data_IF_687991174714
#
_entry.id   IF_687991174714
#
_cell.length_a   1.000
_cell.length_b   1.000
_cell.length_c   1.000
_cell.angle_alpha   90.00
_cell.angle_beta   90.00
_cell.angle_gamma   90.00
#
_symmetry.space_group_name_H-M   'P 1'
#
loop_
_entity.id
_entity.type
_entity.pdbx_description
1 polymer ?
#
# COMPACT_ATOMS: atom_id res chain seq x y z
N UNK A 1 -18.91 20.35 -37.82
CA UNK A 1 -19.56 18.69 -38.41
C UNK A 1 -20.98 18.68 -37.94
N UNK A 2 -21.82 18.46 -39.34
CA UNK A 2 -23.59 18.11 -38.53
C UNK A 2 -23.46 16.75 -37.66
N UNK A 3 -24.46 16.60 -36.43
CA UNK A 3 -24.62 15.48 -35.77
C UNK A 3 -25.07 14.43 -36.51
N UNK A 4 -25.50 14.25 -37.97
CA UNK A 4 -26.02 13.16 -38.70
C UNK A 4 -24.97 13.11 -39.58
N UNK A 5 -23.45 13.47 -39.39
CA UNK A 5 -22.81 13.12 -39.94
C UNK A 5 -21.62 11.97 -39.11
N UNK A 6 -21.75 12.08 -38.12
CA UNK A 6 -21.22 11.44 -36.86
C UNK A 6 -21.70 10.15 -36.91
N UNK A 7 -22.87 10.67 -36.86
CA UNK A 7 -23.84 8.85 -36.98
C UNK A 7 -24.13 8.09 -37.95
N UNK A 8 -23.63 8.20 -38.87
CA UNK A 8 -23.81 7.81 -40.26
C UNK A 8 -22.90 7.08 -40.13
N UNK A 9 -21.33 7.97 -39.92
CA UNK A 9 -20.10 7.31 -39.65
C UNK A 9 -20.47 5.69 -38.94
N UNK A 10 -20.20 6.45 -37.72
CA UNK A 10 -20.66 5.04 -36.62
C UNK A 10 -21.28 3.58 -37.48
N UNK A 11 -22.12 4.47 -37.76
CA UNK A 11 -23.35 3.23 -38.16
C UNK A 11 -22.37 2.45 -39.22
N UNK A 12 -22.16 3.20 -40.54
CA UNK A 12 -21.22 2.53 -41.41
C UNK A 12 -19.63 1.60 -40.91
N UNK A 13 -19.15 2.21 -39.59
CA UNK A 13 -18.08 1.43 -39.79
C UNK A 13 -18.64 0.17 -38.22
N UNK A 14 -19.77 -0.01 -37.80
CA UNK A 14 -20.33 -0.81 -36.87
C UNK A 14 -20.91 -2.24 -38.17
N UNK A 15 -20.72 -1.50 -39.22
CA UNK A 15 -21.53 -3.01 -40.35
C UNK A 15 -23.11 -2.80 -40.31
N UNK A 16 -23.24 -2.42 -39.84
CA UNK A 16 -25.65 -2.35 -39.74
C UNK A 16 -25.31 -1.82 -41.10
N UNK A 17 -26.19 -3.20 -41.58
CA UNK A 17 -26.91 -2.83 -42.79
C UNK A 17 -28.14 -2.41 -42.70
N UNK A 18 -29.25 -1.81 -43.55
CA UNK A 18 -30.93 -1.44 -43.30
C UNK A 18 -31.27 -2.82 -43.09
N UNK A 19 -31.06 -3.51 -43.93
CA UNK A 19 -31.84 -4.99 -43.74
C UNK A 19 -31.40 -5.71 -42.43
N UNK A 20 -30.59 -5.45 -41.61
CA UNK A 20 -30.23 -6.22 -40.06
C UNK A 20 -31.15 -5.58 -38.62
N UNK A 21 -30.98 -4.23 -39.28
CA UNK A 21 -32.09 -3.50 -38.30
C UNK A 21 -33.34 -3.30 -38.37
N UNK A 22 -34.19 -3.93 -39.41
CA UNK A 22 -35.33 -4.61 -39.96
C UNK A 22 -35.95 -5.90 -39.25
N UNK A 23 -34.88 -6.85 -39.01
CA UNK A 23 -34.82 -8.17 -38.15
C UNK A 23 -34.77 -8.30 -36.89
N UNK A 24 -33.83 -7.43 -36.12
CA UNK A 24 -33.36 -7.33 -34.49
C UNK A 24 -34.90 -6.59 -33.79
N UNK A 25 -35.79 -5.79 -34.24
CA UNK A 25 -36.74 -5.38 -34.00
C UNK A 25 -37.79 -5.89 -34.87
N UNK A 26 -38.72 -6.75 -34.01
CA UNK A 26 -40.26 -7.08 -35.30
C UNK A 26 -41.10 -5.52 -34.93
N UNK A 27 -40.50 -4.88 -36.12
CA UNK A 27 -41.59 -4.06 -36.38
C UNK A 27 -42.38 -3.65 -36.75
N UNK A 28 -43.73 -4.13 -35.65
CA UNK A 28 -45.13 -3.87 -35.58
C UNK A 28 -45.05 -2.27 -36.62
N UNK A 29 -46.08 -2.22 -37.69
CA UNK A 29 -46.60 -1.01 -37.67
C UNK A 29 -47.09 -0.06 -36.98
N UNK A 30 -47.13 -0.28 -35.88
CA UNK A 30 -47.20 1.00 -34.54
C UNK A 30 -46.30 1.97 -34.65
N UNK A 31 -46.75 3.06 -35.26
CA UNK A 31 -45.80 4.46 -35.61
C UNK A 31 -44.99 4.67 -34.42
N UNK A 32 -43.82 4.06 -34.89
CA UNK A 32 -42.59 4.34 -33.80
C UNK A 32 -42.15 6.30 -33.93
N UNK A 33 -43.15 6.98 -32.90
CA UNK A 33 -42.65 8.36 -32.52
C UNK A 33 -41.37 8.69 -33.03
N UNK A 34 -40.89 9.74 -33.32
CA UNK A 34 -39.35 10.39 -33.66
C UNK A 34 -38.94 10.74 -32.43
N UNK A 35 -39.84 10.84 -31.30
CA UNK A 35 -39.36 11.24 -30.14
C UNK A 35 -38.69 10.01 -29.07
N UNK A 36 -39.60 8.73 -29.25
CA UNK A 36 -38.91 7.44 -28.87
C UNK A 36 -37.68 6.78 -29.51
N UNK A 37 -37.91 6.99 -30.60
CA UNK A 37 -36.47 6.90 -31.50
C UNK A 37 -35.53 7.76 -30.60
N UNK A 38 -35.32 8.86 -30.84
CA UNK A 38 -34.32 9.86 -30.08
C UNK A 38 -34.53 9.55 -28.46
N UNK A 39 -35.49 9.01 -27.99
CA UNK A 39 -34.42 8.94 -26.30
C UNK A 39 -34.01 7.66 -25.91
N UNK A 40 -34.36 6.78 -26.77
CA UNK A 40 -33.59 5.21 -27.35
C UNK A 40 -32.02 5.67 -27.87
N UNK A 41 -31.53 6.47 -29.03
CA UNK A 41 -30.48 7.45 -28.99
C UNK A 41 -29.97 7.70 -27.72
N UNK A 42 -30.48 8.41 -27.21
CA UNK A 42 -29.55 9.31 -25.86
C UNK A 42 -29.65 8.03 -25.12
N UNK A 43 -29.88 7.21 -24.46
CA UNK A 43 -29.98 6.40 -23.74
C UNK A 43 -28.51 5.44 -24.42
N UNK A 44 -28.72 4.88 -25.61
CA UNK A 44 -27.32 4.06 -26.20
C UNK A 44 -26.37 5.00 -26.08
N UNK A 45 -26.17 6.29 -26.43
CA UNK A 45 -25.15 7.31 -26.87
C UNK A 45 -24.44 7.22 -24.98
N UNK A 46 -25.41 7.73 -24.09
CA UNK A 46 -24.98 7.84 -22.64
C UNK A 46 -24.39 6.51 -21.73
N UNK A 47 -25.02 5.76 -22.32
CA UNK A 47 -24.15 3.90 -22.07
C UNK A 47 -23.10 3.65 -22.39
N UNK A 48 -22.97 4.03 -23.64
CA UNK A 48 -21.34 3.91 -24.56
C UNK A 48 -20.64 4.84 -24.05
N UNK A 49 -20.77 6.31 -23.61
CA UNK A 49 -19.93 7.19 -22.73
C UNK A 49 -19.39 6.79 -21.74
N UNK A 50 -20.33 5.79 -20.89
CA UNK A 50 -20.03 5.29 -19.45
C UNK A 50 -19.32 4.46 -19.78
N UNK A 51 -19.63 3.38 -20.58
CA UNK A 51 -18.39 2.50 -20.92
C UNK A 51 -16.80 3.19 -21.25
N UNK A 52 -16.84 3.80 -21.87
CA UNK A 52 -15.85 3.94 -22.53
C UNK A 52 -14.95 5.17 -21.67
N UNK A 53 -16.12 6.18 -20.86
CA UNK A 53 -14.96 6.64 -19.37
C UNK A 53 -14.45 5.40 -18.56
N UNK A 54 -15.22 4.40 -18.34
CA UNK A 54 -14.88 3.23 -17.50
C UNK A 54 -14.00 2.45 -17.81
N UNK A 55 -13.12 2.53 -19.50
CA UNK A 55 -12.59 1.97 -19.67
C UNK A 55 -11.13 2.46 -20.05
N UNK A 56 -11.04 4.21 -20.01
CA UNK A 56 -10.09 5.18 -20.42
C UNK A 56 -9.75 4.85 -18.64
N UNK A 57 -10.45 5.26 -17.97
CA UNK A 57 -10.29 4.79 -16.55
C UNK A 57 -9.25 3.75 -16.00
N UNK A 58 -9.96 3.03 -16.48
CA UNK A 58 -9.18 1.48 -15.89
C UNK A 58 -7.71 1.38 -16.65
N UNK A 59 -7.65 1.85 -18.10
CA UNK A 59 -6.40 1.64 -18.44
C UNK A 59 -5.13 2.64 -18.16
N UNK A 60 -5.69 3.98 -17.61
CA UNK A 60 -4.78 5.20 -16.69
C UNK A 60 -4.25 4.37 -15.14
N UNK A 61 -5.29 4.02 -14.50
CA UNK A 61 -5.05 3.44 -13.38
C UNK A 61 -3.86 1.81 -13.65
N UNK A 62 -3.69 1.54 -14.52
CA UNK A 62 -3.15 0.68 -14.42
C UNK A 62 -1.34 0.64 -14.48
N UNK A 63 -0.77 1.76 -14.44
CA UNK A 63 0.40 1.83 -14.09
C UNK A 63 0.49 2.42 -12.80
N UNK A 64 1.73 1.66 -12.04
CA UNK A 64 2.04 2.07 -10.65
C UNK A 64 2.45 3.07 -10.26
N UNK A 65 3.16 3.49 -10.99
CA UNK A 65 4.03 5.03 -11.11
C UNK A 65 2.77 6.14 -10.69
N UNK A 66 1.87 6.44 -11.85
CA UNK A 66 0.64 7.12 -11.65
C UNK A 66 -0.19 6.70 -9.98
N UNK A 67 -0.19 5.23 -9.88
CA UNK A 67 -1.06 5.24 -9.19
C UNK A 67 -0.78 5.67 -7.42
N UNK A 68 0.54 5.71 -7.86
CA UNK A 68 1.64 5.99 -6.51
C UNK A 68 1.59 7.12 -6.38
N UNK A 69 1.73 8.50 -7.29
CA UNK A 69 1.41 9.53 -7.49
C UNK A 69 0.02 10.25 -7.01
N UNK A 70 -0.76 9.65 -7.32
CA UNK A 70 -2.23 9.86 -7.17
C UNK A 70 -2.71 9.89 -5.62
N UNK A 71 -2.30 8.37 -5.05
CA UNK A 71 -2.24 8.05 -3.22
C UNK A 71 -1.57 9.25 -2.82
N UNK A 72 -0.05 10.01 -3.22
CA UNK A 72 0.64 10.79 -2.57
C UNK A 72 -0.33 12.10 -2.66
N UNK A 73 -0.79 12.38 -3.74
CA UNK A 73 -1.26 13.86 -3.97
C UNK A 73 -2.95 13.66 -2.89
N UNK A 74 -3.48 12.76 -2.64
CA UNK A 74 -4.32 12.46 -1.63
C UNK A 74 -4.36 11.90 -0.45
N UNK A 75 -3.42 11.61 -0.19
CA UNK A 75 -2.76 11.55 1.48
C UNK A 75 -1.79 12.86 1.76
N UNK A 76 -2.38 13.91 1.11
CA UNK A 76 -2.32 15.23 2.03
C UNK A 76 -2.63 15.56 3.44
N UNK A 77 -3.47 14.55 3.37
CA UNK A 77 -4.33 15.18 5.36
C UNK A 77 -3.75 14.17 6.22
N UNK A 78 -2.60 13.44 6.05
CA UNK A 78 -1.74 12.87 7.62
C UNK A 78 -0.21 12.42 7.05
N UNK A 79 0.45 12.68 7.84
CA UNK A 79 1.87 12.51 8.01
C UNK A 79 2.43 10.83 7.84
N UNK A 80 1.56 10.31 8.36
CA UNK A 80 1.99 8.82 8.98
C UNK A 80 1.60 8.12 7.64
N UNK A 81 0.39 8.31 7.22
CA UNK A 81 -0.26 8.06 5.70
C UNK A 81 1.01 8.03 4.53
N UNK A 82 1.38 9.21 4.42
CA UNK A 82 2.21 9.51 3.69
C UNK A 82 3.50 8.79 4.17
N UNK A 83 4.25 8.41 4.73
CA UNK A 83 5.22 7.57 5.53
C UNK A 83 4.64 5.98 4.80
N UNK A 84 3.64 5.55 5.10
CA UNK A 84 3.42 4.43 5.15
C UNK A 84 2.68 3.90 3.52
N UNK A 85 2.46 4.82 2.69
CA UNK A 85 2.76 4.69 1.36
C UNK A 85 4.03 4.92 0.68
N UNK A 86 4.76 5.90 1.23
CA UNK A 86 6.28 5.77 0.85
C UNK A 86 7.10 4.68 1.33
N UNK A 87 6.83 4.32 2.35
CA UNK A 87 7.28 3.00 2.64
C UNK A 87 6.80 1.65 2.33
N UNK A 88 5.64 1.43 1.74
CA UNK A 88 5.10 0.39 0.65
C UNK A 88 5.63 0.19 -0.41
N UNK A 89 5.77 1.81 -1.16
CA UNK A 89 6.09 1.64 -2.50
C UNK A 89 7.51 1.50 -3.05
N UNK A 90 8.53 2.03 -1.94
CA UNK A 90 9.89 1.70 -2.13
C UNK A 90 9.88 0.46 -1.27
N UNK A 91 9.10 -0.35 -0.64
CA UNK A 91 9.82 -1.61 0.14
C UNK A 91 10.70 -1.23 1.14
N UNK A 92 10.85 0.09 1.38
CA UNK A 92 11.78 0.29 2.90
C UNK A 92 11.21 0.01 4.05
N UNK A 93 11.76 -0.58 5.21
CA UNK A 93 11.57 -1.52 6.18
C UNK A 93 11.21 0.19 7.26
N UNK A 94 10.01 -0.55 8.15
CA UNK A 94 10.11 0.36 8.94
C UNK A 94 10.21 0.21 10.64
N UNK A 95 10.99 0.76 11.75
CA UNK A 95 10.36 0.43 12.81
C UNK A 95 9.13 1.06 13.59
N UNK A 96 8.53 0.17 13.64
CA UNK A 96 7.02 0.80 14.40
C UNK A 96 7.19 0.34 16.09
N UNK A 97 6.81 0.94 16.85
CA UNK A 97 6.73 0.92 18.32
C UNK A 97 5.05 1.27 18.75
N UNK A 98 5.14 -0.13 19.19
CA UNK A 98 4.02 0.52 20.27
C UNK A 98 3.86 0.38 21.70
N UNK A 99 2.44 1.12 21.41
CA UNK A 99 2.46 1.42 23.34
C UNK A 99 2.74 0.27 24.53
N UNK A 100 3.30 -1.00 24.14
CA UNK A 100 3.69 -2.42 25.12
C UNK A 100 4.73 -2.02 24.96
N UNK A 101 5.94 -1.58 24.60
CA UNK A 101 7.18 -0.63 24.04
C UNK A 101 7.76 -2.06 22.91
N UNK A 102 6.78 -2.62 23.03
CA UNK A 102 7.26 -3.93 21.67
C UNK A 102 7.73 -3.37 20.29
N UNK A 103 8.46 -3.45 19.95
CA UNK A 103 9.00 -3.16 18.50
C UNK A 103 8.97 -4.04 17.76
N UNK A 104 8.69 -3.96 15.87
CA UNK A 104 8.53 -4.42 14.91
C UNK A 104 9.19 -3.80 14.00
N UNK A 105 10.50 -4.60 13.53
CA UNK A 105 11.27 -4.28 12.37
C UNK A 105 10.75 -5.00 10.86
N UNK A 106 10.22 -3.94 10.52
CA UNK A 106 9.82 -4.78 8.74
C UNK A 106 9.64 -4.19 7.96
N UNK A 107 9.12 -5.17 6.73
CA UNK A 107 8.68 -4.39 5.99
C UNK A 107 6.62 -4.60 5.27
N UNK A 108 6.32 -3.22 5.10
CA UNK A 108 4.94 -3.08 4.83
C UNK A 108 4.31 -4.04 3.75
N UNK A 109 3.58 -5.12 4.07
CA UNK A 109 2.51 -5.26 3.29
C UNK A 109 1.88 -4.67 2.52
N UNK A 110 0.64 -4.13 1.40
CA UNK A 110 0.26 -2.91 0.67
C UNK A 110 -0.74 -2.35 1.77
N UNK A 111 -0.73 -1.26 2.04
CA UNK A 111 -2.13 -0.71 3.33
C UNK A 111 -3.12 -0.79 2.37
N UNK A 112 -4.39 -1.71 3.53
CA UNK A 112 -5.57 -1.39 2.97
C UNK A 112 -6.19 0.00 3.47
N UNK A 113 -6.24 0.90 2.31
CA UNK A 113 -6.52 2.42 2.54
C UNK A 113 -8.27 2.14 1.86
N UNK A 114 -8.62 2.03 3.61
CA UNK A 114 -10.49 1.88 3.24
C UNK A 114 -10.62 2.99 3.71
N UNK A 115 -11.67 4.05 3.33
CA UNK A 115 -12.01 5.22 3.84
C UNK A 115 -11.46 6.42 4.23
N UNK A 116 -10.00 6.45 4.09
CA UNK A 116 -9.25 7.55 4.39
C UNK A 116 -8.62 7.58 5.62
N UNK A 117 -8.65 6.30 6.29
CA UNK A 117 -7.66 6.32 7.16
C UNK A 117 -6.81 4.93 7.17
N UNK A 118 -6.25 5.16 7.90
CA UNK A 118 -5.32 3.63 8.79
C UNK A 118 -5.67 3.17 9.83
N UNK A 119 -6.78 1.95 9.72
CA UNK A 119 -7.20 1.44 10.87
C UNK A 119 -6.23 0.40 11.51
N UNK A 120 -5.63 -0.18 10.85
CA UNK A 120 -4.46 -0.78 10.49
C UNK A 120 -3.09 -1.36 9.77
N UNK A 121 -2.25 -1.74 10.03
CA UNK A 121 -1.21 -1.85 9.68
C UNK A 121 -0.78 -3.23 8.70
N UNK A 122 -0.09 -4.17 8.12
CA UNK A 122 0.39 -5.20 7.89
C UNK A 122 1.79 -4.83 7.70
N UNK A 123 2.20 -5.80 8.68
CA UNK A 123 3.87 -5.88 8.78
C UNK A 123 4.38 -7.25 8.05
N UNK A 124 5.74 -7.17 7.60
CA UNK A 124 6.19 -8.62 7.73
C UNK A 124 7.55 -8.23 8.08
N UNK A 125 7.61 -8.49 9.90
CA UNK A 125 8.80 -8.49 10.36
C UNK A 125 10.20 -9.01 9.69
N UNK A 126 10.75 -8.62 9.90
CA UNK A 126 12.52 -8.71 9.82
C UNK A 126 13.26 -8.94 11.04
N UNK A 127 12.82 -8.43 12.15
CA UNK A 127 13.39 -8.48 13.59
C UNK A 127 12.34 -7.85 14.41
N UNK A 128 12.55 -8.37 15.41
CA UNK A 128 11.52 -7.48 16.70
C UNK A 128 12.55 -7.48 17.83
N UNK A 129 12.01 -6.62 18.70
CA UNK A 129 12.10 -6.54 20.08
C UNK A 129 11.47 -5.64 21.03
N UNK A 130 12.40 -5.04 21.91
CA UNK A 130 11.58 -3.88 23.00
C UNK A 130 12.12 -2.96 23.01
N UNK A 131 11.69 -1.61 23.77
CA UNK A 131 12.25 -0.47 24.39
C UNK A 131 12.52 -0.70 25.93
N UNK A 132 13.90 -0.51 26.59
CA UNK A 132 13.86 -0.87 27.87
C UNK A 132 13.23 0.57 28.20
N UNK A 133 12.60 0.42 29.73
CA UNK A 133 11.42 1.01 30.25
C UNK A 133 12.61 2.56 30.64
N UNK A 134 13.31 2.51 31.48
CA UNK A 134 14.47 3.12 32.15
C UNK A 134 14.82 4.50 30.83
N UNK A 135 16.27 3.03 29.85
CA UNK A 135 16.80 3.70 29.10
C UNK A 135 16.57 4.14 27.55
N UNK A 136 14.69 3.81 27.10
CA UNK A 136 14.43 4.00 26.00
C UNK A 136 15.32 3.26 25.05
N UNK A 137 16.19 2.05 25.48
CA UNK A 137 17.16 1.56 24.76
C UNK A 137 16.45 0.47 23.87
N UNK A 138 16.61 0.74 22.67
CA UNK A 138 16.11 -0.44 21.32
C UNK A 138 17.17 -1.71 21.70
N UNK A 139 16.36 -2.96 22.26
CA UNK A 139 16.73 -4.14 22.26
C UNK A 139 16.04 -4.92 21.50
N UNK A 140 16.69 -5.87 20.50
CA UNK A 140 16.46 -6.48 19.69
C UNK A 140 16.38 -8.18 19.67
N UNK A 141 15.23 -9.18 20.17
CA UNK A 141 15.17 -10.22 20.71
C UNK A 141 15.23 -11.14 19.69
N UNK A 142 14.42 -10.73 18.63
CA UNK A 142 14.10 -12.13 17.54
C UNK A 142 14.48 -11.88 15.85
N UNK A 143 15.18 -12.58 15.34
CA UNK A 143 15.68 -12.53 14.10
C UNK A 143 14.67 -13.39 13.00
N UNK A 144 13.48 -12.89 12.13
CA UNK A 144 12.64 -13.54 11.57
C UNK A 144 13.75 -13.56 10.55
N UNK A 145 14.41 -12.74 10.04
CA UNK A 145 15.19 -13.52 8.66
C UNK A 145 16.08 -13.93 9.07
N UNK A 146 16.87 -14.48 9.64
CA UNK A 146 17.29 -15.94 9.93
C UNK A 146 16.32 -17.28 9.86
N UNK A 147 15.04 -16.83 11.03
CA UNK A 147 14.01 -18.01 10.82
C UNK A 147 13.68 -18.27 9.09
N UNK A 148 13.58 -17.34 8.89
CA UNK A 148 12.83 -17.52 7.25
C UNK A 148 14.14 -18.32 6.17
N UNK A 149 15.24 -17.39 6.38
CA UNK A 149 16.73 -18.31 5.75
C UNK A 149 16.77 -19.50 6.13
N UNK A 150 16.45 -20.29 7.31
CA UNK A 150 16.51 -21.66 7.70
C UNK A 150 15.40 -22.26 7.49
N UNK A 151 14.02 -21.82 7.07
CA UNK A 151 13.21 -22.67 6.61
C UNK A 151 13.01 -22.68 5.28
N UNK A 152 13.97 -21.79 4.66
CA UNK A 152 13.65 -21.71 2.84
C UNK A 152 12.77 -21.28 2.69
N UNK A 153 11.86 -19.89 3.50
CA UNK A 153 10.77 -19.36 3.22
C UNK A 153 11.48 -18.26 2.09
N UNK A 154 12.08 -17.71 2.09
CA UNK A 154 12.40 -16.73 1.17
C UNK A 154 13.09 -17.25 -0.42
N UNK A 155 12.63 -18.50 -0.69
CA UNK A 155 13.16 -19.47 -2.24
C UNK A 155 11.62 -19.12 -2.72
N UNK A 156 10.87 -18.74 -2.18
CA UNK A 156 9.30 -18.51 -2.86
C UNK A 156 8.56 -20.16 -3.35
N UNK A 157 9.26 -20.75 -2.92
CA UNK A 157 8.81 -22.09 -3.64
C UNK A 157 8.04 -23.26 -2.11
N UNK A 158 6.84 -23.40 -2.29
CA UNK A 158 5.88 -24.01 -1.04
C UNK A 158 6.69 -25.55 -0.97
N UNK A 159 7.03 -25.65 0.53
CA UNK A 159 8.04 -27.02 0.47
C UNK A 159 6.88 -27.89 1.11
N UNK A 160 5.77 -27.97 0.14
CA UNK A 160 4.58 -28.99 0.17
C UNK A 160 3.50 -28.76 0.90
N UNK A 161 2.07 -29.57 0.82
CA UNK A 161 0.93 -29.31 1.14
C UNK A 161 0.76 -28.63 1.91
N UNK A 162 1.39 -28.40 2.79
CA UNK A 162 1.07 -27.73 4.26
C UNK A 162 1.87 -26.84 4.89
N UNK A 163 2.71 -26.19 3.72
CA UNK A 163 3.87 -25.52 4.59
C UNK A 163 3.33 -23.72 4.08
N UNK A 164 3.13 -23.14 5.40
CA UNK A 164 3.47 -21.84 5.61
C UNK A 164 4.18 -20.79 4.49
N UNK A 165 3.57 -19.80 3.60
CA UNK A 165 4.35 -18.89 3.07
C UNK A 165 5.50 -17.79 3.83
N UNK A 166 6.20 -17.03 3.26
CA UNK A 166 6.42 -16.41 4.15
C UNK A 166 5.45 -15.14 4.56
N UNK A 167 4.38 -14.76 3.45
CA UNK A 167 3.57 -14.22 3.55
C UNK A 167 2.48 -14.35 4.83
N UNK A 168 2.49 -15.86 5.33
CA UNK A 168 1.63 -16.54 6.76
C UNK A 168 2.47 -15.45 7.73
N UNK A 169 3.48 -14.84 7.69
CA UNK A 169 4.29 -14.45 8.80
C UNK A 169 4.01 -13.03 9.50
N UNK A 170 3.18 -12.22 8.37
CA UNK A 170 2.54 -10.94 8.54
C UNK A 170 2.05 -10.83 9.93
N UNK A 171 2.31 -9.30 10.73
CA UNK A 171 1.97 -9.23 11.59
C UNK A 171 0.51 -8.05 11.28
N UNK A 172 -0.21 -8.13 11.64
CA UNK A 172 -1.15 -7.08 11.79
C UNK A 172 -1.77 -6.47 13.08
N UNK A 173 -1.17 -5.00 13.37
CA UNK A 173 -0.87 -3.76 14.02
C UNK A 173 -2.18 -2.89 14.13
N UNK A 174 -3.12 -2.91 15.08
CA UNK A 174 -3.83 -1.76 14.80
C UNK A 174 -3.21 -0.31 14.93
N UNK A 175 -3.43 0.45 14.39
CA UNK A 175 -3.22 2.40 14.41
C UNK A 175 -2.74 2.25 15.80
N UNK A 176 -3.98 2.58 16.49
CA UNK A 176 -3.97 3.27 17.66
C UNK A 176 -2.77 2.44 18.77
N UNK A 177 -2.44 1.40 18.38
CA UNK A 177 -1.70 0.80 19.26
C UNK A 177 -0.12 1.43 19.19
N UNK A 178 -0.16 2.30 17.62
CA UNK A 178 1.32 2.43 17.66
C UNK A 178 1.90 3.88 18.07
N UNK A 179 2.77 4.06 18.72
CA UNK A 179 3.11 5.25 19.65
C UNK A 179 4.01 5.96 18.44
N UNK A 180 5.00 5.63 17.71
CA UNK A 180 5.96 5.76 16.57
C UNK A 180 6.17 4.80 15.45
N UNK A 181 6.36 5.48 14.01
CA UNK A 181 6.95 4.86 12.76
C UNK A 181 8.08 5.56 12.38
N UNK A 182 9.41 4.94 12.07
CA UNK A 182 10.24 6.03 11.42
C UNK A 182 10.43 4.13 9.99
N UNK A 183 11.18 5.65 9.29
CA UNK A 183 11.92 4.14 8.44
C UNK A 183 13.31 3.77 8.96
N UNK A 184 13.81 2.05 8.89
CA UNK A 184 14.66 1.60 9.16
C UNK A 184 16.17 1.75 8.31
N UNK A 185 17.12 2.28 8.66
CA UNK A 185 18.49 1.83 7.95
C UNK A 185 18.98 1.55 8.99
N UNK A 186 19.54 -0.08 8.63
CA UNK A 186 20.62 -1.13 9.41
C UNK A 186 21.56 -0.17 9.42
N UNK A 187 22.46 0.76 8.33
CA UNK A 187 23.92 1.31 9.10
C UNK A 187 24.02 2.00 10.30
N UNK A 188 23.17 3.29 9.84
CA UNK A 188 22.77 4.17 10.81
C UNK A 188 21.81 3.87 11.82
N UNK A 189 21.72 2.93 12.07
CA UNK A 189 21.05 2.16 13.65
C UNK A 189 22.85 1.70 13.73
N UNK A 190 23.38 0.88 13.14
CA UNK A 190 24.38 0.80 14.27
C UNK A 190 25.61 1.65 14.05
N UNK A 191 25.23 2.62 13.76
CA UNK A 191 26.07 3.74 14.12
C UNK A 191 25.76 4.45 15.36
N UNK A 192 24.30 4.30 15.56
CA UNK A 192 23.79 4.65 16.72
C UNK A 192 23.99 3.53 18.00
N UNK A 193 23.86 2.57 17.51
CA UNK A 193 24.64 1.78 18.55
C UNK A 193 25.88 1.77 19.20
N UNK A 194 26.62 1.93 17.93
CA UNK A 194 28.41 2.08 18.74
C UNK A 194 28.26 3.13 19.34
N UNK A 195 27.79 4.67 19.44
CA UNK A 195 27.75 6.27 19.73
C UNK A 195 27.13 5.67 21.09
N UNK A 196 25.74 4.82 21.57
CA UNK A 196 25.62 4.26 22.58
C UNK A 196 26.12 3.62 23.57
N UNK A 197 27.21 2.73 23.11
CA UNK A 197 28.29 1.75 23.83
C UNK A 197 29.07 2.66 24.37
N UNK A 198 29.29 4.08 23.54
CA UNK A 198 31.06 4.70 23.55
C UNK A 198 30.28 5.45 24.40
N UNK A 199 29.32 5.99 24.72
CA UNK A 199 28.49 7.03 25.84
C UNK A 199 28.50 6.02 27.33
N UNK A 200 28.13 4.84 27.54
CA UNK A 200 27.98 4.03 28.31
C UNK A 200 29.62 3.48 28.82
N UNK A 201 30.49 3.46 28.52
CA UNK A 201 31.85 3.44 28.64
C UNK A 201 32.45 4.59 28.82
N UNK A 202 32.42 5.70 28.62
CA UNK A 202 32.33 6.91 29.22
C UNK A 202 32.06 7.16 30.55
N UNK A 203 30.73 7.02 30.55
CA UNK A 203 29.84 7.31 31.62
C UNK A 203 30.78 6.02 33.25
N UNK A 204 30.64 5.16 32.52
CA UNK A 204 31.61 4.43 33.56
C UNK A 204 32.56 5.02 34.18
N UNK A 205 33.72 5.27 33.14
CA UNK A 205 34.90 5.80 33.73
C UNK A 205 34.82 6.84 34.02
N UNK A 206 33.95 7.42 34.08
CA UNK A 206 33.64 8.83 34.88
C UNK A 206 32.87 8.75 36.25
N UNK A 207 32.50 8.07 36.78
CA UNK A 207 31.89 7.25 38.46
C UNK A 207 33.34 6.92 38.91
N UNK A 208 34.04 5.90 37.81
CA UNK A 208 35.13 5.29 38.87
C UNK A 208 36.08 6.14 38.98
N UNK A 209 36.74 7.67 38.05
CA UNK A 209 37.54 8.38 38.38
C UNK A 209 36.98 9.41 39.82
N UNK A 210 35.56 9.48 39.93
CA UNK A 210 35.31 10.36 40.79
C UNK A 210 34.85 9.48 42.11
N UNK A 211 35.11 7.79 42.00
CA UNK A 211 35.17 7.26 43.32
C UNK A 211 36.54 7.18 43.86
N UNK A 212 37.51 7.05 43.06
CA UNK A 212 38.47 7.35 43.27
C UNK A 212 39.22 8.54 44.21
N UNK A 213 38.92 9.50 43.36
CA UNK A 213 39.13 11.19 43.97
C UNK A 213 38.41 11.37 45.14
N UNK A 214 37.32 10.86 46.02
CA UNK A 214 36.87 10.78 47.14
C UNK A 214 37.03 9.68 48.16
N UNK A 215 38.46 8.92 47.91
CA UNK A 215 39.00 8.15 49.05
C UNK A 215 40.21 8.51 49.41
N UNK A 216 40.60 9.67 48.80
CA UNK A 216 42.03 10.99 48.89
C UNK A 216 41.96 11.75 49.58
#
# INVERSE_FOLDING_TARGET
MSYFGLLRWIANTLGFVKQDIEKLVPVEKALINYEVLKTFAWIAVSTAIAGACGMLSRYRFNDPITRANWLSQNVRHSPEESLLVYAASTRFPLVVTLSSRKVYIGVLTMPALENGSVEYIELLPIMSGFRDKDELTLHLTTNYHDHYSKRGLLSGIPMGPNTLSINSFRVVIPAKEIESMSLFDKDTYNDFKAQEEQAKIDKSNALTTQADNVLI
#
